data_IF_843100861202
#
_entry.id   IF_843100861202
#
_cell.length_a   1.000
_cell.length_b   1.000
_cell.length_c   1.000
_cell.angle_alpha   90.00
_cell.angle_beta   90.00
_cell.angle_gamma   90.00
#
_symmetry.space_group_name_H-M   'P 1'
#
loop_
_entity.id
_entity.type
_entity.pdbx_description
1 polymer ?
#
# COMPACT_ATOMS: atom_id res chain seq x y z
N UNK A 1 20.38 -3.25 -2.02
CA UNK A 1 19.40 -4.25 -2.20
C UNK A 1 18.47 -3.47 -1.92
N UNK A 2 16.82 -2.39 -2.69
CA UNK A 2 16.33 -1.87 -2.14
C UNK A 2 16.00 -1.89 -0.81
N UNK A 3 15.78 -0.75 0.30
CA UNK A 3 14.90 -1.73 1.45
C UNK A 3 13.60 -1.92 1.33
N UNK A 4 12.95 -2.21 1.63
CA UNK A 4 11.72 -2.99 1.50
C UNK A 4 10.82 -1.94 2.33
N UNK A 5 9.97 -1.32 1.49
CA UNK A 5 8.69 -0.47 1.82
C UNK A 5 8.32 -1.29 3.09
N UNK A 6 8.03 -0.50 3.93
CA UNK A 6 8.13 -0.90 5.10
C UNK A 6 7.05 0.66 6.09
N UNK A 7 5.93 0.30 6.51
CA UNK A 7 5.08 1.61 7.00
C UNK A 7 3.93 1.31 7.95
N UNK A 8 4.62 2.04 9.26
CA UNK A 8 3.93 1.66 10.43
C UNK A 8 2.87 3.41 10.64
N UNK A 9 1.64 3.19 11.08
CA UNK A 9 1.02 4.01 11.54
C UNK A 9 0.17 3.90 12.48
N UNK A 10 0.25 5.02 13.61
CA UNK A 10 -0.70 5.38 14.90
C UNK A 10 -1.96 6.30 14.29
N UNK A 11 -3.10 6.33 13.68
CA UNK A 11 -4.20 6.43 13.21
C UNK A 11 -5.00 7.60 13.79
N UNK A 12 -5.35 6.01 14.83
CA UNK A 12 -5.94 6.45 15.89
C UNK A 12 -5.32 6.61 17.24
N UNK A 13 -5.76 7.31 18.35
CA UNK A 13 -5.05 7.47 19.76
C UNK A 13 -6.41 7.78 20.83
N UNK A 14 -7.09 6.98 21.14
CA UNK A 14 -7.79 8.05 22.57
C UNK A 14 -7.87 7.33 23.91
N UNK A 15 -7.70 8.02 24.69
CA UNK A 15 -7.96 8.05 26.39
C UNK A 15 -9.07 8.33 26.95
N UNK A 16 -10.39 7.03 27.54
CA UNK A 16 -10.83 6.85 27.67
C UNK A 16 -11.15 7.10 28.97
N UNK A 17 -12.34 8.58 29.00
CA UNK A 17 -12.69 8.91 30.74
C UNK A 17 -11.26 10.07 30.80
N UNK A 18 -10.48 10.53 30.07
CA UNK A 18 -9.51 11.15 30.51
C UNK A 18 -10.07 12.30 30.89
N UNK A 19 -8.77 13.28 31.89
CA UNK A 19 -9.58 14.51 32.09
C UNK A 19 -7.72 15.31 32.57
N UNK A 20 -8.18 16.85 32.41
CA UNK A 20 -6.49 17.23 32.30
C UNK A 20 -5.87 17.40 33.65
N UNK A 21 -6.24 16.94 33.95
CA UNK A 21 -5.39 16.52 35.91
C UNK A 21 -5.44 14.89 36.51
N UNK A 22 -5.88 13.91 35.76
CA UNK A 22 -5.56 12.77 36.44
C UNK A 22 -5.37 12.08 35.19
N UNK A 23 -4.24 11.32 35.94
CA UNK A 23 -3.36 10.43 35.07
C UNK A 23 -4.49 9.39 34.27
N UNK A 24 -4.29 9.20 33.06
CA UNK A 24 -5.05 8.00 32.64
C UNK A 24 -4.84 6.43 32.71
N UNK A 25 -6.32 5.97 33.19
CA UNK A 25 -6.10 4.26 33.42
C UNK A 25 -5.95 3.37 32.40
N UNK A 26 -5.89 4.13 30.81
CA UNK A 26 -5.98 3.82 29.81
C UNK A 26 -6.00 4.13 28.75
N UNK A 27 -5.11 3.75 28.03
CA UNK A 27 -5.27 4.26 26.20
C UNK A 27 -5.62 3.23 25.26
N UNK A 28 -6.19 3.36 24.59
CA UNK A 28 -6.45 2.94 23.00
C UNK A 28 -5.79 3.77 22.30
N UNK A 29 -5.24 2.27 20.96
CA UNK A 29 -4.84 2.95 19.66
C UNK A 29 -4.85 2.25 18.54
N UNK A 30 -4.62 2.54 17.45
CA UNK A 30 -4.58 1.73 15.88
C UNK A 30 -2.78 1.28 15.45
N UNK A 31 -2.55 0.57 15.29
CA UNK A 31 -1.88 0.59 14.87
C UNK A 31 -2.22 0.02 13.12
N UNK A 32 -1.91 0.36 12.05
CA UNK A 32 -1.72 -0.03 10.54
C UNK A 32 0.03 -0.45 10.30
N UNK A 33 0.34 -1.74 9.83
CA UNK A 33 1.44 -2.03 9.60
C UNK A 33 1.34 -2.83 7.70
N UNK A 34 2.04 -1.82 7.32
CA UNK A 34 2.02 -2.12 5.61
C UNK A 34 3.30 -2.68 5.01
N UNK A 35 3.59 -3.34 4.39
CA UNK A 35 5.06 -3.66 3.60
C UNK A 35 5.00 -4.58 2.53
N UNK A 36 5.39 -4.04 1.52
CA UNK A 36 6.03 -4.92 0.03
C UNK A 36 6.05 -6.54 0.28
N UNK A 37 6.25 -7.44 1.11
CA UNK A 37 6.15 -8.73 1.44
C UNK A 37 5.55 -9.20 3.12
N UNK A 38 4.60 -10.24 3.05
CA UNK A 38 4.54 -10.93 4.22
C UNK A 38 5.08 -10.68 5.20
N UNK A 39 6.72 -11.24 4.89
CA UNK A 39 7.86 -11.81 5.82
C UNK A 39 7.99 -10.53 6.55
N UNK A 40 8.30 -9.42 5.66
CA UNK A 40 8.67 -8.25 6.40
C UNK A 40 7.52 -7.47 7.35
N UNK A 41 6.11 -7.21 7.21
CA UNK A 41 5.46 -7.32 7.49
C UNK A 41 4.62 -7.74 9.11
N UNK A 42 5.49 -9.01 9.01
CA UNK A 42 4.76 -10.06 9.97
C UNK A 42 6.09 -9.99 11.22
N UNK A 43 7.71 -9.77 10.60
CA UNK A 43 8.51 -9.30 11.59
C UNK A 43 8.44 -8.20 11.81
N UNK A 44 8.09 -7.00 11.46
CA UNK A 44 7.81 -5.60 12.08
C UNK A 44 6.76 -6.41 13.16
N UNK A 45 5.57 -7.03 12.84
CA UNK A 45 3.90 -6.89 13.89
C UNK A 45 4.90 -7.68 15.11
N UNK A 46 5.93 -8.69 15.03
CA UNK A 46 6.41 -9.09 15.87
C UNK A 46 7.14 -8.67 17.04
N UNK A 47 8.23 -7.67 16.42
CA UNK A 47 9.19 -6.63 17.03
C UNK A 47 8.32 -5.60 17.93
N UNK A 48 7.23 -5.06 17.29
CA UNK A 48 6.47 -4.19 18.31
C UNK A 48 5.54 -4.83 19.15
N UNK A 49 5.21 -6.23 18.50
CA UNK A 49 4.58 -7.02 20.18
C UNK A 49 5.42 -6.98 21.14
N UNK A 50 6.68 -7.58 21.15
CA UNK A 50 7.60 -7.70 22.04
C UNK A 50 8.02 -6.87 22.97
N UNK A 51 7.90 -5.73 22.09
CA UNK A 51 8.24 -4.50 22.52
C UNK A 51 7.56 -3.74 23.27
N UNK A 52 5.67 -4.14 23.10
CA UNK A 52 5.01 -3.55 23.66
C UNK A 52 4.79 -4.03 25.21
N UNK A 53 5.27 -5.51 25.22
CA UNK A 53 5.15 -6.78 26.03
C UNK A 53 6.17 -5.99 27.08
N UNK A 54 7.39 -5.65 26.81
CA UNK A 54 9.08 -5.09 27.44
C UNK A 54 8.51 -3.89 28.42
N UNK A 55 7.34 -2.97 27.31
CA UNK A 55 6.98 -1.71 27.60
C UNK A 55 6.23 -1.75 29.16
N UNK A 56 5.12 -2.65 29.02
CA UNK A 56 3.83 -2.73 29.82
C UNK A 56 4.73 -4.09 31.03
N UNK A 57 5.42 -4.80 30.91
CA UNK A 57 6.21 -5.32 31.58
C UNK A 57 6.76 -4.68 32.74
N UNK A 58 7.72 -3.26 32.79
CA UNK A 58 8.52 -2.25 32.94
C UNK A 58 7.62 -2.06 33.60
N UNK A 59 6.60 -0.88 33.20
CA UNK A 59 5.62 -0.19 33.89
C UNK A 59 4.61 -0.61 34.57
N UNK A 60 4.45 -2.13 34.75
CA UNK A 60 3.20 -2.72 35.82
C UNK A 60 1.79 -2.77 34.71
N UNK A 61 2.13 -2.39 33.36
CA UNK A 61 0.57 -2.59 32.68
C UNK A 61 0.40 -3.86 31.96
N UNK A 62 -0.78 -3.74 31.36
CA UNK A 62 -1.41 -4.78 30.80
C UNK A 62 -1.66 -4.21 29.62
N UNK A 63 -1.32 -5.33 28.13
CA UNK A 63 -2.13 -4.68 27.34
C UNK A 63 -3.01 -5.88 26.49
N UNK A 64 -4.07 -5.72 25.68
CA UNK A 64 -4.80 -6.55 25.07
C UNK A 64 -4.37 -6.49 23.31
N UNK A 65 -4.38 -7.22 22.38
CA UNK A 65 -3.87 -6.56 21.03
C UNK A 65 -5.07 -7.66 20.40
N UNK A 66 -5.78 -6.78 19.27
CA UNK A 66 -6.89 -7.42 18.72
C UNK A 66 -6.41 -7.20 16.63
N UNK A 67 -5.89 -8.51 16.56
CA UNK A 67 -5.88 -7.62 14.86
C UNK A 67 -7.57 -8.13 13.69
N UNK A 68 -7.65 -6.89 13.64
CA UNK A 68 -8.62 -6.69 13.15
C UNK A 68 -8.90 -7.27 11.73
N UNK A 69 -7.52 -6.56 10.84
CA UNK A 69 -7.16 -7.13 9.85
C UNK A 69 -6.07 -7.97 8.64
N UNK A 70 -5.86 -8.79 8.05
CA UNK A 70 -5.06 -9.26 7.80
C UNK A 70 -5.14 -9.22 6.44
N UNK A 71 -4.36 -8.87 5.27
CA UNK A 71 -4.43 -8.71 4.19
C UNK A 71 -2.89 -9.62 3.93
N UNK A 72 -2.81 -10.74 2.76
CA UNK A 72 -1.86 -10.76 2.27
C UNK A 72 -1.00 -9.71 0.82
N UNK A 73 0.39 -9.98 0.97
CA UNK A 73 0.96 -8.89 0.00
C UNK A 73 0.82 -9.40 -1.61
N UNK A 74 0.26 -8.48 -2.80
CA UNK A 74 0.06 -9.11 -3.72
C UNK A 74 0.71 -8.36 -4.74
N UNK A 75 2.05 -9.23 -4.93
CA UNK A 75 3.22 -8.87 -5.79
C UNK A 75 2.63 -9.29 -7.50
N UNK A 76 2.94 -7.96 -7.90
CA UNK A 76 2.63 -7.97 -9.51
C UNK A 76 3.18 -8.93 -10.29
N UNK A 77 3.04 -9.32 -11.35
CA UNK A 77 3.25 -10.19 -12.55
C UNK A 77 4.32 -9.68 -13.60
N UNK A 78 5.96 -10.42 -13.18
CA UNK A 78 6.60 -9.43 -13.49
C UNK A 78 6.22 -9.50 -15.54
N UNK A 79 5.69 -10.83 -15.96
CA UNK A 79 5.29 -10.15 -17.45
C UNK A 79 4.66 -8.97 -17.85
N UNK A 80 3.49 -9.43 -16.63
CA UNK A 80 2.73 -7.85 -16.87
C UNK A 80 3.03 -6.84 -16.60
N UNK A 81 3.90 -6.50 -15.68
CA UNK A 81 4.80 -5.14 -15.56
C UNK A 81 5.84 -5.24 -16.89
N UNK A 82 6.37 -6.11 -17.22
CA UNK A 82 7.05 -5.63 -18.88
C UNK A 82 5.81 -5.43 -19.65
N UNK A 83 5.00 -5.66 -20.05
CA UNK A 83 3.85 -4.92 -21.23
C UNK A 83 3.55 -3.52 -20.31
N UNK A 84 3.33 -2.88 -19.53
CA UNK A 84 3.37 -2.14 -19.45
C UNK A 84 4.76 -1.33 -18.87
N UNK A 85 5.71 -1.31 -18.54
CA UNK A 85 6.85 -0.87 -19.02
C UNK A 85 7.39 -0.30 -20.81
N UNK A 86 7.03 -1.62 -21.57
CA UNK A 86 7.38 -1.42 -22.90
C UNK A 86 5.58 -0.08 -23.37
N UNK A 87 4.50 -0.61 -22.72
CA UNK A 87 3.40 0.79 -23.07
C UNK A 87 3.83 2.24 -22.59
N UNK A 88 4.25 2.24 -21.63
CA UNK A 88 5.16 3.27 -20.88
C UNK A 88 6.03 4.37 -22.10
N UNK A 89 7.08 3.09 -22.04
CA UNK A 89 8.34 3.46 -22.92
C UNK A 89 7.95 4.06 -24.76
N UNK A 90 6.98 3.10 -24.97
CA UNK A 90 6.60 3.66 -26.25
C UNK A 90 6.26 5.07 -26.47
N UNK A 91 5.68 5.72 -25.32
CA UNK A 91 5.15 7.07 -25.26
C UNK A 91 6.44 7.86 -25.02
N UNK A 92 7.70 7.88 -24.42
CA UNK A 92 8.70 8.18 -24.92
C UNK A 92 8.97 8.71 -23.03
N UNK A 93 8.11 8.06 -22.08
CA UNK A 93 8.20 8.33 -20.53
C UNK A 93 8.94 7.61 -19.85
N UNK A 94 9.87 7.72 -18.87
CA UNK A 94 10.90 7.34 -18.22
C UNK A 94 9.84 6.06 -17.37
N UNK A 95 10.49 5.05 -17.22
CA UNK A 95 10.08 4.16 -16.42
C UNK A 95 9.90 4.12 -14.72
N UNK A 96 9.03 4.02 -14.27
CA UNK A 96 9.37 3.68 -12.60
C UNK A 96 8.61 3.08 -11.85
N UNK A 97 9.02 1.89 -11.20
CA UNK A 97 8.24 0.90 -10.65
C UNK A 97 8.16 1.60 -9.03
N UNK A 98 7.26 1.51 -8.92
CA UNK A 98 6.92 1.86 -7.41
C UNK A 98 5.42 0.55 -6.51
N UNK A 99 5.57 0.53 -4.83
CA UNK A 99 5.08 -0.02 -4.55
C UNK A 99 3.66 0.09 -4.35
N UNK A 100 2.92 -0.25 -4.52
CA UNK A 100 1.38 0.48 -3.78
C UNK A 100 1.28 0.30 -2.42
N UNK A 101 1.02 1.18 -1.78
CA UNK A 101 0.78 0.94 -0.01
C UNK A 101 -0.71 1.13 0.54
N UNK A 102 -1.15 1.20 -0.61
CA UNK A 102 -2.79 1.55 -0.41
C UNK A 102 -3.56 -0.43 -0.86
N UNK A 103 -4.69 -1.00 -0.12
CA UNK A 103 -5.10 -1.77 -0.70
C UNK A 103 -5.73 -1.46 -1.87
N UNK A 104 -6.31 -2.78 -3.06
CA UNK A 104 -6.44 -2.22 -4.22
C UNK A 104 -6.98 -3.52 -4.90
N UNK A 105 -8.33 -3.60 -5.65
CA UNK A 105 -8.74 -4.62 -6.05
C UNK A 105 -7.93 -6.01 -6.74
N UNK A 106 -7.03 -4.98 -7.45
CA UNK A 106 -5.97 -5.72 -8.00
C UNK A 106 -5.24 -7.01 -6.74
N UNK A 107 -5.33 -6.92 -5.45
CA UNK A 107 -5.08 -7.82 -4.42
C UNK A 107 -5.93 -9.07 -4.57
N UNK A 108 -7.43 -8.36 -5.05
CA UNK A 108 -8.50 -10.03 -5.06
C UNK A 108 -7.75 -10.32 -6.30
N UNK A 109 -7.94 -9.78 -7.51
CA UNK A 109 -7.21 -10.23 -8.76
C UNK A 109 -5.99 -11.21 -8.66
N UNK A 110 -4.85 -10.54 -8.07
CA UNK A 110 -4.04 -11.51 -7.36
C UNK A 110 -4.38 -13.24 -7.09
N UNK A 111 -5.38 -13.29 -6.40
CA UNK A 111 -5.95 -14.49 -5.81
C UNK A 111 -6.25 -15.28 -6.93
N UNK A 112 -6.84 -15.16 -8.11
CA UNK A 112 -7.25 -15.87 -8.87
C UNK A 112 -5.95 -15.63 -10.43
N UNK A 113 -5.75 -14.91 -10.41
CA UNK A 113 -5.27 -14.39 -11.81
C UNK A 113 -3.41 -13.57 -12.19
N UNK A 114 -2.56 -13.16 -12.87
CA UNK A 114 -1.55 -12.54 -13.08
C UNK A 114 -2.12 -10.96 -13.29
N UNK A 115 -1.34 -10.77 -12.58
CA UNK A 115 -2.09 -8.56 -12.58
C UNK A 115 -0.99 -8.14 -12.23
N UNK A 116 -1.02 -6.68 -12.81
CA UNK A 116 -0.22 -5.32 -12.81
C UNK A 116 -1.28 -4.40 -12.62
N UNK A 117 -0.31 -2.99 -12.24
CA UNK A 117 -0.89 -2.05 -12.16
C UNK A 117 -0.35 -0.97 -12.65
N UNK A 118 -0.88 0.20 -13.39
CA UNK A 118 -0.10 0.99 -14.04
C UNK A 118 -1.04 2.46 -13.10
N UNK A 119 -0.10 3.17 -12.65
CA UNK A 119 0.35 4.11 -11.90
C UNK A 119 0.10 5.62 -12.81
N UNK A 120 -1.13 6.56 -12.37
CA UNK A 120 -1.05 7.73 -12.81
C UNK A 120 -0.65 8.97 -12.48
N UNK A 121 0.17 9.64 -12.68
CA UNK A 121 0.67 11.19 -12.21
C UNK A 121 -0.89 11.56 -11.19
N UNK A 122 -0.54 11.85 -9.73
CA UNK A 122 -1.69 12.85 -9.16
C UNK A 122 -1.35 13.94 -8.91
N UNK A 123 -2.14 15.06 -8.76
CA UNK A 123 -1.73 16.44 -8.16
C UNK A 123 -2.07 16.72 -6.65
N UNK A 124 -1.65 17.70 -5.80
CA UNK A 124 -1.86 17.78 -4.60
C UNK A 124 -1.25 16.63 -3.85
N UNK A 125 0.22 16.07 -4.14
CA UNK A 125 1.36 15.38 -3.58
C UNK A 125 0.75 13.62 -3.92
N UNK A 126 -0.23 13.39 -4.65
CA UNK A 126 -0.70 12.29 -4.80
C UNK A 126 -1.43 11.83 -3.81
N UNK A 127 -2.36 12.92 -3.06
CA UNK A 127 -3.37 12.61 -1.89
C UNK A 127 -4.42 11.66 -2.47
N UNK A 128 -4.80 10.76 -1.97
CA UNK A 128 -6.12 10.20 -2.14
C UNK A 128 -7.42 10.40 -0.99
N UNK A 129 -8.51 9.62 -1.52
CA UNK A 129 -9.41 9.96 -0.37
C UNK A 129 -9.84 10.51 0.14
N UNK A 130 -9.57 12.11 -0.72
CA UNK A 130 -9.61 13.39 -0.24
C UNK A 130 -10.54 14.25 -1.00
N UNK A 131 -11.29 15.30 -0.74
CA UNK A 131 -11.63 16.32 -2.28
C UNK A 131 -10.87 16.87 -2.82
N UNK A 132 -9.43 17.05 -2.10
CA UNK A 132 -8.09 17.55 -3.27
C UNK A 132 -8.20 16.56 -3.83
N UNK A 133 -8.28 15.54 -4.21
CA UNK A 133 -7.51 14.23 -5.16
C UNK A 133 -8.04 14.69 -6.37
N UNK A 134 -7.15 14.57 -7.27
CA UNK A 134 -7.29 15.02 -8.86
C UNK A 134 -6.26 15.04 -9.51
N UNK A 135 -6.40 14.81 -10.81
CA UNK A 135 -5.18 14.43 -11.93
C UNK A 135 -5.28 15.72 -13.14
N UNK A 136 -4.45 15.76 -13.77
CA UNK A 136 -4.80 17.11 -15.09
C UNK A 136 -5.18 15.99 -16.33
N UNK A 137 -5.67 16.59 -17.23
CA UNK A 137 -6.50 15.86 -18.68
C UNK A 137 -5.05 15.23 -19.26
N UNK A 138 -3.97 16.45 -19.40
CA UNK A 138 -2.66 15.70 -20.16
C UNK A 138 -1.98 14.15 -19.59
N UNK A 139 -2.18 13.76 -18.21
CA UNK A 139 -1.57 12.78 -16.98
C UNK A 139 -2.96 11.94 -17.48
N UNK A 140 -4.13 11.96 -17.68
CA UNK A 140 -5.28 11.12 -18.24
C UNK A 140 -4.92 10.67 -19.34
N UNK A 141 -4.46 11.39 -20.37
CA UNK A 141 -4.49 11.09 -21.77
C UNK A 141 -3.17 10.26 -22.23
N UNK A 142 -1.96 10.09 -21.50
CA UNK A 142 -1.03 9.31 -21.55
C UNK A 142 -1.23 7.93 -20.43
N UNK A 143 -2.47 7.73 -19.73
CA UNK A 143 -2.71 6.56 -18.94
C UNK A 143 -3.71 5.91 -20.52
N UNK A 144 -4.86 6.26 -20.54
CA UNK A 144 -4.97 5.98 -21.72
C UNK A 144 -4.57 5.66 -22.89
N UNK A 145 -3.29 6.48 -23.83
CA UNK A 145 -3.05 5.88 -24.63
C UNK A 145 -1.72 4.74 -24.24
N UNK A 146 -1.27 4.62 -22.68
CA UNK A 146 -0.64 3.33 -22.60
C UNK A 146 -1.45 2.22 -22.82
N UNK A 147 -3.11 2.47 -22.39
CA UNK A 147 -3.69 1.33 -22.29
C UNK A 147 -3.94 0.83 -23.52
N UNK A 148 -3.72 1.98 -24.48
CA UNK A 148 -4.15 1.50 -25.98
C UNK A 148 -3.30 0.48 -26.60
N UNK A 149 -1.69 1.40 -26.10
CA UNK A 149 -0.72 0.85 -26.93
C UNK A 149 -0.57 -0.96 -26.28
N UNK A 150 -0.64 -1.04 -24.87
CA UNK A 150 -1.24 -2.36 -24.28
C UNK A 150 -2.31 -3.35 -25.01
N UNK A 151 -3.02 -3.17 -24.88
CA UNK A 151 -4.16 -3.62 -26.13
C UNK A 151 -4.12 -3.83 -27.91
N UNK A 152 -3.42 -3.27 -27.97
CA UNK A 152 -2.97 -3.32 -29.59
C UNK A 152 -1.69 -4.34 -29.27
N UNK A 153 -0.91 -4.35 -28.92
CA UNK A 153 -0.02 -5.75 -28.35
C UNK A 153 -0.24 -6.77 -27.86
N UNK A 154 -1.31 -7.05 -27.04
CA UNK A 154 -2.11 -8.27 -26.82
C UNK A 154 -2.96 -8.88 -28.06
N UNK A 155 -3.85 -7.84 -29.16
CA UNK A 155 -4.00 -8.11 -30.32
C UNK A 155 -3.06 -8.50 -31.36
N UNK A 156 -2.31 -8.19 -31.08
CA UNK A 156 -0.86 -8.72 -32.08
C UNK A 156 -0.81 -10.08 -32.10
N UNK A 157 -0.16 -10.27 -30.27
CA UNK A 157 -0.12 -11.71 -30.23
C UNK A 157 -0.91 -13.16 -30.04
N UNK A 158 -2.53 -12.52 -30.29
CA UNK A 158 -3.15 -13.63 -30.16
C UNK A 158 -4.28 -13.53 -31.69
N UNK A 159 -2.96 -13.08 -32.72
CA UNK A 159 -3.40 -13.24 -34.15
C UNK A 159 -2.58 -14.11 -35.26
N UNK A 160 -1.34 -13.98 -34.10
CA UNK A 160 -0.30 -15.66 -34.33
C UNK A 160 -0.63 -16.98 -34.38
#
# INVERSE_FOLDING_TARGET
AAVPHLVGTVGMLDVPSGSINVVPGACRFSLDIRATTDEVRDACAADVRAELQRICERRGLHFKLEETVRAAAAPSSPPWQARWEAAVAALGLPLHRMPSGAGHDAMKLHEVMPQAMLFMRGLNAGISHNPLESVTNDDTELCVQAFVHLLDQLALEHTR
#
